data_IF_148187274782
#
_entry.id   IF_148187274782
#
_cell.length_a   1.000
_cell.length_b   1.000
_cell.length_c   1.000
_cell.angle_alpha   90.00
_cell.angle_beta   90.00
_cell.angle_gamma   90.00
#
_symmetry.space_group_name_H-M   'P 1'
#
loop_
_entity.id
_entity.type
_entity.pdbx_description
1 polymer ?
#
# COMPACT_ATOMS: atom_id res chain seq x y z
N UNK A 1 -21.25 -13.34 13.62
CA UNK A 1 -20.44 -14.02 12.36
C UNK A 1 -20.93 -13.71 11.36
N UNK A 2 -20.50 -12.78 9.84
CA UNK A 2 -21.33 -12.39 9.18
C UNK A 2 -20.97 -13.26 7.87
N UNK A 3 -21.97 -12.95 7.03
CA UNK A 3 -22.46 -13.76 5.67
C UNK A 3 -21.51 -13.51 4.84
N UNK A 4 -21.31 -14.44 3.44
CA UNK A 4 -20.17 -13.63 2.69
C UNK A 4 -21.08 -12.41 2.12
N UNK A 5 -22.14 -12.06 1.63
CA UNK A 5 -22.48 -10.75 1.38
C UNK A 5 -22.35 -9.52 2.24
N UNK A 6 -22.75 -10.16 3.75
CA UNK A 6 -22.43 -9.08 4.62
C UNK A 6 -20.78 -8.66 4.89
N UNK A 7 -20.35 -9.98 4.49
CA UNK A 7 -18.53 -9.43 3.95
C UNK A 7 -18.26 -8.25 3.56
N UNK A 8 -19.03 -8.53 2.11
CA UNK A 8 -18.38 -8.12 0.64
C UNK A 8 -19.18 -6.22 0.90
N UNK A 9 -20.18 -6.15 1.77
CA UNK A 9 -20.86 -5.26 2.24
C UNK A 9 -20.06 -4.00 3.38
N UNK A 10 -19.35 -5.20 4.52
CA UNK A 10 -18.36 -4.24 4.82
C UNK A 10 -17.18 -3.63 5.06
N UNK A 11 -16.65 -4.59 3.86
CA UNK A 11 -15.40 -4.19 3.27
C UNK A 11 -15.49 -3.08 2.23
N UNK A 12 -16.86 -3.11 1.28
CA UNK A 12 -16.80 -1.78 -0.10
C UNK A 12 -17.42 -0.41 1.48
N UNK A 13 -18.02 -0.52 2.49
CA UNK A 13 -18.23 0.15 3.15
C UNK A 13 -17.04 0.68 3.92
N UNK A 14 -15.82 0.09 4.32
CA UNK A 14 -14.96 0.04 4.70
C UNK A 14 -14.47 0.93 4.01
N UNK A 15 -13.91 0.75 2.61
CA UNK A 15 -12.99 1.49 1.30
C UNK A 15 -13.87 2.88 1.07
N UNK A 16 -15.23 3.00 1.41
CA UNK A 16 -15.88 4.27 1.09
C UNK A 16 -15.22 4.89 2.32
N UNK A 17 -15.65 4.59 3.69
CA UNK A 17 -15.48 5.39 4.64
C UNK A 17 -13.88 5.86 4.55
N UNK A 18 -13.20 5.35 4.08
CA UNK A 18 -11.51 5.11 4.28
C UNK A 18 -11.15 6.58 2.76
N UNK A 19 -12.18 6.77 2.00
CA UNK A 19 -12.33 7.80 1.33
C UNK A 19 -12.53 9.44 1.32
N UNK A 20 -13.91 9.00 2.04
CA UNK A 20 -14.51 9.99 3.08
C UNK A 20 -13.37 10.42 3.96
N UNK A 21 -12.78 9.83 5.01
CA UNK A 21 -11.56 10.29 5.84
C UNK A 21 -10.48 11.13 4.83
N UNK A 22 -10.01 10.16 3.80
CA UNK A 22 -8.72 10.95 3.18
C UNK A 22 -9.41 12.35 2.04
N UNK A 23 -10.53 12.42 2.13
CA UNK A 23 -11.37 14.09 2.00
C UNK A 23 -10.81 15.26 3.08
N UNK A 24 -11.08 14.90 3.94
CA UNK A 24 -11.24 15.87 5.36
C UNK A 24 -9.52 15.81 5.92
N UNK A 25 -8.71 15.22 5.60
CA UNK A 25 -7.27 15.40 5.67
C UNK A 25 -6.65 16.93 5.02
N UNK A 26 -5.94 17.65 5.90
CA UNK A 26 -5.65 18.66 5.96
C UNK A 26 -4.41 18.89 4.52
N UNK A 27 -3.25 17.84 5.15
CA UNK A 27 -2.23 17.13 4.35
C UNK A 27 -2.50 16.41 2.69
N UNK A 28 -3.55 16.16 2.69
CA UNK A 28 -4.08 15.92 1.33
C UNK A 28 -4.75 16.15 0.46
N UNK A 29 -5.19 17.93 0.92
CA UNK A 29 -5.61 19.16 0.17
C UNK A 29 -4.97 19.36 -0.68
N UNK A 30 -5.58 19.18 -2.14
CA UNK A 30 -4.99 19.92 -3.53
C UNK A 30 -4.59 18.35 -4.00
N UNK A 31 -4.73 17.06 -4.01
CA UNK A 31 -4.32 15.78 -4.24
C UNK A 31 -5.45 15.66 -5.57
N UNK A 32 -4.81 15.55 -6.61
CA UNK A 32 -5.50 15.36 -8.06
C UNK A 32 -5.50 14.24 -8.18
N UNK A 33 -5.05 12.94 -7.71
CA UNK A 33 -4.98 11.41 -7.73
C UNK A 33 -5.56 10.73 -6.73
N UNK A 34 -6.47 9.64 -6.80
CA UNK A 34 -7.06 9.03 -6.10
C UNK A 34 -6.24 7.65 -5.58
N UNK A 35 -6.06 7.26 -4.69
CA UNK A 35 -4.52 6.00 -4.73
C UNK A 35 -5.42 4.83 -4.85
N UNK A 36 -6.68 4.94 -5.40
CA UNK A 36 -7.02 3.64 -5.32
C UNK A 36 -7.27 3.48 -7.23
N UNK A 37 -6.69 4.62 -8.02
CA UNK A 37 -6.64 4.62 -9.50
C UNK A 37 -5.35 5.01 -9.95
N UNK A 38 -4.30 4.95 -8.49
CA UNK A 38 -2.89 5.93 -8.75
C UNK A 38 -2.52 4.86 -9.47
N UNK A 39 -1.73 5.68 -10.83
CA UNK A 39 -0.54 4.90 -11.91
C UNK A 39 0.84 5.78 -11.48
N UNK A 40 1.40 5.05 -11.08
CA UNK A 40 3.11 5.14 -10.73
C UNK A 40 3.96 5.75 -11.71
N UNK A 41 3.01 5.48 -13.14
CA UNK A 41 4.13 5.85 -14.64
C UNK A 41 5.28 4.87 -14.31
N UNK A 42 5.06 3.37 -13.66
CA UNK A 42 6.56 3.03 -13.59
C UNK A 42 6.11 1.71 -13.81
N UNK A 43 6.40 0.87 -14.88
CA UNK A 43 5.32 -0.02 -15.41
C UNK A 43 6.06 -1.73 -14.24
N UNK A 44 4.85 -2.33 -14.36
CA UNK A 44 5.09 -3.30 -12.92
C UNK A 44 5.33 -3.26 -11.34
N UNK A 45 5.28 -1.25 -10.98
CA UNK A 45 4.86 -1.10 -9.89
C UNK A 45 3.49 -0.12 -9.69
N UNK A 46 3.16 -0.68 -7.77
CA UNK A 46 1.77 -0.21 -7.89
C UNK A 46 1.92 0.25 -6.21
N UNK A 47 1.50 1.00 -5.81
CA UNK A 47 1.21 1.47 -4.40
C UNK A 47 -0.35 1.12 -4.53
N UNK A 48 -0.43 0.20 -3.01
CA UNK A 48 -1.50 -0.04 -2.63
C UNK A 48 -1.70 -0.15 -0.96
N UNK A 49 -3.08 -0.35 -0.40
CA UNK A 49 -3.21 -0.92 0.72
C UNK A 49 -3.95 -2.39 0.19
N UNK A 50 -3.22 -2.83 2.16
CA UNK A 50 -4.20 -4.37 2.55
C UNK A 50 -4.59 -3.72 3.92
N UNK A 51 -6.12 -4.44 4.09
CA UNK A 51 -6.69 -4.61 5.51
C UNK A 51 -7.50 -5.39 5.37
N UNK A 52 -7.00 -6.24 6.47
CA UNK A 52 -7.93 -7.53 7.09
C UNK A 52 -7.70 -7.40 8.53
N UNK A 53 -8.14 -8.94 8.95
CA UNK A 53 -8.64 -9.16 10.52
C UNK A 53 -7.18 -9.37 11.27
N UNK A 54 -6.11 -9.27 10.82
CA UNK A 54 -4.75 -8.93 11.35
C UNK A 54 -4.24 -7.76 11.57
N UNK A 55 -4.39 -6.85 10.40
CA UNK A 55 -4.00 -5.26 10.19
C UNK A 55 -4.11 -4.42 9.30
N UNK A 56 -3.71 -3.68 9.29
CA UNK A 56 -2.95 -2.49 8.05
C UNK A 56 -1.97 -2.35 7.22
N UNK A 57 -1.77 -2.73 5.77
CA UNK A 57 -0.73 -2.44 5.16
C UNK A 57 -0.56 -1.77 4.29
N UNK A 58 0.25 -0.88 3.77
CA UNK A 58 0.36 0.01 2.85
C UNK A 58 1.98 -0.25 2.40
N UNK A 59 1.97 -0.88 0.98
CA UNK A 59 2.35 -1.80 -0.13
C UNK A 59 3.29 -1.07 -1.32
N UNK A 60 4.40 -0.63 -1.26
CA UNK A 60 4.69 -0.80 -2.94
C UNK A 60 5.04 -2.48 -3.38
N UNK A 61 3.97 -2.37 -4.31
CA UNK A 61 4.60 -3.87 -5.00
C UNK A 61 4.49 -3.99 -6.34
N UNK A 62 5.69 -4.96 -6.91
CA UNK A 62 6.62 -5.29 -8.11
C UNK A 62 6.03 -6.55 -8.37
N UNK A 63 4.84 -6.31 -9.49
CA UNK A 63 3.91 -7.28 -9.76
C UNK A 63 4.08 -7.79 -11.36
N UNK A 64 5.43 -7.67 -11.63
CA UNK A 64 5.75 -8.02 -13.29
C UNK A 64 5.73 -9.77 -13.40
N UNK A 65 4.99 -9.86 -14.56
CA UNK A 65 4.65 -11.34 -14.93
C UNK A 65 5.88 -11.94 -14.85
N UNK A 66 7.05 -11.68 -15.54
CA UNK A 66 8.02 -12.22 -15.77
C UNK A 66 8.74 -11.99 -13.94
N UNK A 67 9.59 -13.15 -13.85
CA UNK A 67 10.81 -13.10 -12.77
C UNK A 67 11.85 -12.32 -12.87
N UNK A 68 12.23 -12.63 -14.14
CA UNK A 68 13.53 -11.48 -14.28
C UNK A 68 13.51 -9.80 -13.78
N UNK A 69 11.88 -9.61 -14.47
CA UNK A 69 12.08 -8.54 -14.91
C UNK A 69 11.19 -7.53 -13.15
N UNK A 70 11.04 -8.45 -12.71
CA UNK A 70 10.49 -8.55 -11.25
C UNK A 70 11.47 -8.52 -10.25
N UNK A 71 12.17 -9.59 -10.56
CA UNK A 71 13.59 -9.67 -9.24
C UNK A 71 14.66 -8.31 -9.85
N UNK A 72 14.88 -7.81 -11.05
CA UNK A 72 15.33 -6.67 -11.45
C UNK A 72 15.16 -5.75 -10.83
N UNK A 73 13.70 -5.55 -11.08
CA UNK A 73 12.96 -4.20 -10.13
C UNK A 73 13.29 -4.16 -9.07
N UNK A 74 13.13 -5.31 -8.47
CA UNK A 74 12.86 -5.37 -6.84
C UNK A 74 14.81 -5.04 -6.34
N UNK A 75 15.41 -5.21 -7.35
CA UNK A 75 17.27 -5.19 -6.78
C UNK A 75 17.30 -3.60 -7.02
N UNK A 76 16.92 -3.10 -8.28
CA UNK A 76 17.01 -1.44 -8.34
C UNK A 76 16.53 -0.72 -7.23
N UNK A 77 14.77 -0.79 -6.24
CA UNK A 77 14.86 -0.22 -5.58
C UNK A 77 16.08 -0.66 -4.64
N UNK A 78 16.17 -1.31 -4.20
CA UNK A 78 17.22 -1.83 -3.07
C UNK A 78 18.07 -0.44 -3.24
N UNK A 79 18.66 -0.31 -4.28
CA UNK A 79 19.28 0.85 -4.53
C UNK A 79 19.14 2.34 -3.73
N UNK A 80 17.72 2.32 -4.31
CA UNK A 80 17.47 3.31 -2.88
C UNK A 80 16.45 3.56 -1.71
N UNK A 81 16.93 2.02 -1.06
CA UNK A 81 16.61 1.94 0.45
C UNK A 81 16.35 2.95 1.34
N UNK A 82 17.68 3.92 1.30
CA UNK A 82 17.79 4.67 2.36
C UNK A 82 16.58 5.86 2.13
N UNK A 83 16.45 5.83 0.72
CA UNK A 83 15.64 7.50 0.52
C UNK A 83 13.71 6.98 0.94
N UNK A 84 13.15 5.44 0.71
CA UNK A 84 12.51 5.02 0.83
C UNK A 84 12.04 4.84 2.21
N UNK A 85 13.63 4.69 3.20
CA UNK A 85 12.82 4.29 4.38
C UNK A 85 13.34 5.62 5.15
N UNK A 86 13.28 7.04 4.68
CA UNK A 86 13.87 7.97 5.09
C UNK A 86 12.82 8.47 6.07
N UNK A 87 11.64 7.98 6.07
CA UNK A 87 10.39 8.56 7.20
C UNK A 87 9.74 7.53 7.91
N UNK A 88 10.39 6.07 8.03
CA UNK A 88 10.20 5.10 8.76
C UNK A 88 11.34 5.06 9.36
N UNK A 89 10.66 5.11 10.42
CA UNK A 89 12.04 4.73 11.82
C UNK A 89 12.81 3.24 11.59
N UNK A 90 11.62 2.82 11.66
CA UNK A 90 11.81 1.42 11.73
C UNK A 90 12.11 0.57 10.70
N UNK A 91 12.04 1.27 9.47
CA UNK A 91 12.49 0.92 8.53
C UNK A 91 11.45 0.23 7.42
N UNK A 92 11.25 -0.31 6.68
CA UNK A 92 10.40 -1.01 5.51
C UNK A 92 10.19 -2.44 5.50
N UNK A 93 9.34 -3.45 5.45
CA UNK A 93 9.54 -5.33 5.36
C UNK A 93 10.04 -5.09 3.41
N UNK A 94 11.04 -5.66 3.42
CA UNK A 94 11.55 -6.69 2.10
C UNK A 94 11.02 -7.95 1.99
N UNK A 95 9.94 -8.09 1.06
CA UNK A 95 9.89 -9.25 0.77
C UNK A 95 9.85 -9.20 -0.74
N UNK A 96 10.64 -10.00 -1.21
CA UNK A 96 11.05 -10.52 -2.39
C UNK A 96 10.19 -11.56 -3.11
N UNK A 97 9.47 -12.32 -2.24
CA UNK A 97 8.71 -13.14 -2.91
C UNK A 97 7.18 -13.32 -1.47
N UNK A 98 6.11 -12.85 -2.43
CA UNK A 98 5.03 -12.60 -1.93
C UNK A 98 4.21 -13.45 -2.89
N UNK A 99 3.05 -14.58 -1.71
CA UNK A 99 2.66 -15.48 -2.55
C UNK A 99 1.25 -14.43 -2.55
N UNK A 100 -0.10 -13.95 -3.54
CA UNK A 100 -1.13 -13.89 -3.62
C UNK A 100 -1.85 -14.77 -3.45
N UNK A 101 -3.52 -14.60 -2.74
CA UNK A 101 -4.43 -15.65 -2.75
C UNK A 101 -4.40 -16.85 -3.89
N UNK A 102 -4.31 -16.33 -5.02
CA UNK A 102 -4.58 -16.19 -6.83
C UNK A 102 -3.25 -17.61 -6.75
N UNK A 103 -2.28 -17.43 -6.20
CA UNK A 103 -1.11 -18.07 -6.24
C UNK A 103 0.13 -17.21 -7.22
N UNK A 104 -0.50 -16.11 -7.45
CA UNK A 104 0.68 -15.40 -7.97
C UNK A 104 1.70 -14.35 -7.45
N UNK A 105 2.80 -15.30 -8.00
CA UNK A 105 4.20 -14.31 -7.00
C UNK A 105 4.32 -12.72 -7.54
N UNK A 106 4.53 -11.77 -6.64
CA UNK A 106 4.58 -10.54 -6.43
C UNK A 106 6.31 -10.19 -5.54
N UNK A 107 6.72 -9.09 -5.42
CA UNK A 107 7.50 -8.88 -4.49
C UNK A 107 6.88 -7.75 -3.82
N UNK A 108 6.85 -6.98 -2.44
CA UNK A 108 6.39 -6.49 -1.62
C UNK A 108 6.85 -5.79 -0.80
N UNK A 109 7.57 -4.43 -0.37
CA UNK A 109 8.17 -3.26 0.16
C UNK A 109 6.91 -2.50 0.86
N UNK A 110 6.80 -2.44 2.00
CA UNK A 110 5.60 -2.46 3.01
C UNK A 110 5.95 -2.17 4.32
N UNK A 111 4.86 -1.63 4.89
CA UNK A 111 5.09 -1.33 6.09
C UNK A 111 3.66 -1.92 6.71
N UNK A 112 3.60 -2.29 8.21
CA UNK A 112 2.00 -2.85 8.62
C UNK A 112 1.62 -2.46 10.14
N UNK A 113 0.73 -2.17 10.39
CA UNK A 113 0.10 -1.80 11.39
C UNK A 113 -0.59 -3.21 11.75
N UNK A 114 -0.26 -4.21 12.74
CA UNK A 114 -1.23 -5.25 13.71
C UNK A 114 -1.60 -4.83 14.78
N UNK A 115 -2.91 -6.04 14.78
CA UNK A 115 -3.89 -5.54 15.89
C UNK A 115 -4.59 -5.24 15.62
N UNK A 116 -4.76 -4.66 14.57
CA UNK A 116 -6.48 -4.18 13.96
C UNK A 116 -7.42 -5.27 13.40
N UNK A 117 -8.32 -5.49 13.50
CA UNK A 117 -9.18 -6.15 13.05
C UNK A 117 -10.49 -4.97 12.05
N UNK A 118 -10.24 -5.89 10.67
CA UNK A 118 -11.24 -5.18 10.23
C UNK A 118 -13.05 -5.28 10.16
N UNK A 119 -13.02 -6.29 10.47
CA UNK A 119 -14.08 -6.49 10.95
C UNK A 119 -15.12 -6.12 12.62
N UNK A 120 -13.91 -5.25 13.27
CA UNK A 120 -14.24 -4.29 14.37
C UNK A 120 -14.16 -2.72 13.74
N UNK A 121 -15.78 -2.03 13.93
CA UNK A 121 -15.90 -0.84 13.19
C UNK A 121 -14.99 0.05 14.31
N UNK A 122 -14.84 -0.33 15.39
CA UNK A 122 -14.22 0.82 16.28
C UNK A 122 -12.74 0.75 16.09
N UNK A 123 -12.29 -0.05 15.55
CA UNK A 123 -10.82 -0.31 14.38
C UNK A 123 -10.52 0.56 13.28
N UNK A 124 -11.37 0.97 12.69
CA UNK A 124 -11.39 1.38 11.43
C UNK A 124 -11.18 3.37 11.37
N UNK A 125 -10.83 3.70 12.42
CA UNK A 125 -10.40 5.47 12.57
C UNK A 125 -8.79 4.98 12.53
N UNK A 126 -8.48 3.88 13.77
CA UNK A 126 -6.54 3.84 13.58
C UNK A 126 -6.31 2.73 12.02
N UNK A 127 -6.96 2.12 11.30
CA UNK A 127 -6.92 1.64 10.24
C UNK A 127 -6.34 3.22 9.07
N UNK A 128 -7.48 4.03 8.90
CA UNK A 128 -7.52 5.10 7.86
C UNK A 128 -6.30 6.32 8.81
N UNK A 129 -5.91 6.24 10.08
CA UNK A 129 -4.86 7.31 10.21
C UNK A 129 -3.58 6.79 9.48
N UNK A 130 -3.48 5.17 9.76
CA UNK A 130 -2.31 4.84 9.66
C UNK A 130 -2.42 4.66 8.04
N UNK A 131 -3.16 4.27 7.15
CA UNK A 131 -2.70 3.67 5.87
C UNK A 131 -2.92 4.93 5.21
N UNK A 132 -3.45 6.52 5.13
CA UNK A 132 -3.49 7.43 5.13
C UNK A 132 -2.30 8.36 5.19
N UNK A 133 -1.61 8.24 6.69
CA UNK A 133 -0.38 8.85 6.53
C UNK A 133 0.73 8.34 6.30
N UNK A 134 0.72 6.65 6.34
CA UNK A 134 2.11 5.87 5.91
C UNK A 134 1.97 6.13 4.53
N UNK A 135 0.57 5.82 3.25
CA UNK A 135 0.52 5.92 1.55
C UNK A 135 1.84 7.39 1.77
N UNK A 136 0.97 8.38 2.28
CA UNK A 136 1.43 10.18 2.17
C UNK A 136 3.03 9.80 1.92
N UNK A 137 4.08 9.16 3.18
CA UNK A 137 4.91 9.19 3.05
C UNK A 137 5.92 8.57 2.20
N UNK A 138 4.77 7.20 1.58
CA UNK A 138 6.07 6.06 1.01
C UNK A 138 5.45 6.58 -0.74
N UNK A 139 4.56 7.47 -0.58
CA UNK A 139 4.41 7.87 -1.99
C UNK A 139 5.32 8.63 -1.92
N UNK A 140 5.57 10.02 -1.68
CA UNK A 140 6.19 11.00 -1.42
C UNK A 140 7.85 10.60 -2.09
N UNK A 141 8.16 9.48 -0.55
CA UNK A 141 9.29 9.31 -1.12
C UNK A 141 9.80 8.54 -2.25
N UNK A 142 8.80 7.58 -3.01
CA UNK A 142 8.85 6.49 -3.75
C UNK A 142 8.75 7.97 -5.22
N UNK A 143 8.01 8.58 -5.04
CA UNK A 143 7.95 9.81 -6.36
C UNK A 143 8.98 10.13 -6.46
N UNK A 144 10.16 10.79 -6.07
CA UNK A 144 11.30 11.01 -5.48
C UNK A 144 12.56 10.74 -6.50
N UNK A 145 11.88 9.18 -6.60
CA UNK A 145 13.03 8.02 -7.36
C UNK A 145 11.99 7.59 -8.69
N UNK A 146 11.04 7.95 -8.74
CA UNK A 146 10.46 6.97 -10.28
C UNK A 146 10.61 7.28 -11.59
N UNK A 147 11.20 9.02 -11.46
CA UNK A 147 11.71 8.86 -12.94
C UNK A 147 13.21 8.13 -13.06
N UNK A 148 13.79 7.88 -12.65
CA UNK A 148 15.21 6.68 -12.45
C UNK A 148 14.40 5.25 -12.68
N UNK A 149 13.35 5.14 -12.11
CA UNK A 149 13.13 3.04 -12.47
C UNK A 149 12.09 2.84 -14.08
N UNK A 150 11.73 4.46 -14.78
CA UNK A 150 11.33 4.34 -15.66
C UNK A 150 11.45 3.69 -17.07
N UNK A 151 12.48 3.45 -16.72
CA UNK A 151 13.63 3.08 -18.30
C UNK A 151 13.49 1.41 -18.85
#
# INVERSE_FOLDING_TARGET
>A
MYSKEELKNLKLEFWESFAAFCEVQPYLRGRKKIWTLYDTKVKGVELKFDANRQGAYVILEVNHRSEDLRLEMFERLTWYKETLEQDFPEGLIWDICFVRENGRQVARIYVAKEGLDLHRQAHWGDFFTFMASQMYLLERNFMGIAEYLRE
#
